data_IF_437505185708
#
_entry.id   IF_437505185708
#
_cell.length_a   1.000
_cell.length_b   1.000
_cell.length_c   1.000
_cell.angle_alpha   90.00
_cell.angle_beta   90.00
_cell.angle_gamma   90.00
#
_symmetry.space_group_name_H-M   'P 1'
#
loop_
_entity.id
_entity.type
_entity.pdbx_description
1 polymer ?
#
# COMPACT_ATOMS: atom_id res chain seq x y z
N UNK A 1 8.02 -21.58 7.90
CA UNK A 1 7.57 -21.60 9.41
C UNK A 1 8.91 -21.91 10.10
N UNK A 2 9.85 -22.53 9.78
CA UNK A 2 11.16 -22.41 10.80
C UNK A 2 12.05 -21.51 10.98
N UNK A 3 11.96 -20.62 10.03
CA UNK A 3 12.78 -18.92 10.19
C UNK A 3 11.75 -18.57 11.62
N UNK A 4 10.13 -18.43 11.17
CA UNK A 4 9.69 -17.93 12.41
C UNK A 4 9.84 -18.16 13.78
N UNK A 5 9.89 -20.19 13.89
CA UNK A 5 9.80 -20.69 14.87
C UNK A 5 11.45 -20.49 15.22
N UNK A 6 12.59 -20.53 15.05
CA UNK A 6 13.63 -20.09 15.28
C UNK A 6 14.08 -18.56 15.87
N UNK A 7 12.65 -17.73 15.95
CA UNK A 7 12.82 -16.45 16.37
C UNK A 7 12.13 -16.49 17.72
N UNK A 8 10.88 -17.25 17.56
CA UNK A 8 9.73 -17.10 18.60
C UNK A 8 9.72 -18.46 19.14
N UNK A 9 10.71 -18.55 20.05
CA UNK A 9 10.93 -19.96 21.07
C UNK A 9 9.93 -20.29 22.18
N UNK A 10 9.04 -19.00 21.90
CA UNK A 10 8.05 -19.31 23.33
C UNK A 10 6.85 -20.45 22.98
N UNK A 11 6.61 -20.68 24.44
CA UNK A 11 5.31 -22.20 24.27
C UNK A 11 3.65 -21.36 23.96
N UNK A 12 3.78 -20.41 24.04
CA UNK A 12 2.99 -19.03 23.67
C UNK A 12 1.77 -19.64 22.04
N UNK A 13 3.34 -19.16 21.26
CA UNK A 13 2.95 -19.48 20.24
C UNK A 13 2.31 -20.55 19.61
N UNK A 14 1.00 -20.54 18.82
CA UNK A 14 0.53 -21.38 17.98
C UNK A 14 0.52 -21.65 16.71
N UNK A 15 0.49 -23.15 16.49
CA UNK A 15 0.38 -23.39 15.32
C UNK A 15 -0.54 -24.67 15.01
N UNK A 16 -1.81 -24.10 13.74
CA UNK A 16 -2.89 -24.75 13.53
C UNK A 16 -2.39 -24.79 12.03
N UNK A 17 -2.67 -25.73 11.92
CA UNK A 17 -3.14 -26.08 10.03
C UNK A 17 -4.57 -26.53 9.70
N UNK A 18 -4.76 -26.08 8.60
CA UNK A 18 -5.91 -26.46 7.98
C UNK A 18 -5.84 -26.33 6.31
N UNK A 19 -6.46 -27.42 5.48
CA UNK A 19 -6.41 -27.64 4.57
C UNK A 19 -7.76 -27.19 3.68
N UNK A 20 -7.69 -26.46 2.91
CA UNK A 20 -8.49 -25.39 1.99
C UNK A 20 -8.14 -25.88 0.64
N UNK A 21 -9.20 -26.32 0.00
CA UNK A 21 -9.55 -26.39 -1.19
C UNK A 21 -10.18 -27.90 -1.96
N UNK A 22 -11.07 -28.14 -2.33
CA UNK A 22 -11.76 -29.50 -3.02
C UNK A 22 -10.42 -30.36 -3.38
N UNK A 23 -9.79 -30.13 -4.20
CA UNK A 23 -8.76 -30.99 -5.25
C UNK A 23 -7.52 -30.74 -4.69
N UNK A 24 -6.78 -29.87 -4.79
CA UNK A 24 -5.63 -29.63 -4.22
C UNK A 24 -5.40 -29.57 -2.56
N UNK A 25 -6.28 -29.48 -1.85
CA UNK A 25 -6.18 -29.86 0.05
C UNK A 25 -4.86 -28.84 0.09
N UNK A 26 -4.60 -27.91 0.46
CA UNK A 26 -3.26 -27.27 0.69
C UNK A 26 -3.57 -26.87 1.66
N UNK A 27 -2.62 -27.09 2.45
CA UNK A 27 -1.87 -26.82 3.60
C UNK A 27 -1.95 -25.21 4.25
N UNK A 28 -3.53 -25.17 4.64
CA UNK A 28 -2.97 -23.19 4.89
C UNK A 28 -2.05 -23.61 6.79
N UNK A 29 -1.55 -23.05 7.14
CA UNK A 29 -0.98 -22.68 8.29
C UNK A 29 -1.21 -21.62 8.86
N UNK A 30 -2.04 -21.20 10.57
CA UNK A 30 -2.34 -20.38 11.23
C UNK A 30 -1.70 -20.11 12.53
N UNK A 31 -0.76 -19.13 12.47
CA UNK A 31 0.40 -18.52 13.47
C UNK A 31 -0.01 -17.28 14.10
N UNK A 32 -0.31 -17.64 15.42
CA UNK A 32 -0.67 -16.74 16.60
C UNK A 32 -0.10 -16.84 17.65
N UNK A 33 -0.04 -15.52 18.71
CA UNK A 33 0.52 -15.82 19.96
C UNK A 33 -0.57 -16.13 20.61
N UNK A 34 -0.97 -16.79 21.39
CA UNK A 34 -1.91 -16.82 22.58
C UNK A 34 -2.58 -16.09 23.84
N UNK A 35 -1.86 -15.53 23.82
CA UNK A 35 -1.47 -14.57 25.35
C UNK A 35 -1.21 -13.46 24.55
N UNK A 36 -1.53 -12.48 23.32
CA UNK A 36 -1.39 -11.62 23.23
C UNK A 36 -2.75 -11.25 22.14
N UNK A 37 -2.89 -12.06 21.08
CA UNK A 37 -3.93 -11.76 20.25
C UNK A 37 -5.56 -11.24 20.90
N UNK A 38 -5.86 -11.12 20.31
CA UNK A 38 -7.70 -10.54 20.08
C UNK A 38 -8.26 -12.38 19.57
N UNK A 39 -8.74 -13.27 20.58
CA UNK A 39 -9.36 -14.20 20.35
C UNK A 39 -10.46 -14.26 19.21
N UNK A 40 -10.91 -12.92 19.08
CA UNK A 40 -12.25 -13.03 17.84
C UNK A 40 -11.21 -12.43 16.56
N UNK A 41 -10.16 -11.87 16.34
CA UNK A 41 -9.54 -11.75 15.41
C UNK A 41 -8.90 -13.12 14.71
N UNK A 42 -8.58 -14.17 16.09
CA UNK A 42 -8.29 -15.35 14.94
C UNK A 42 -9.85 -16.42 14.98
N UNK A 43 -10.82 -16.23 15.60
CA UNK A 43 -11.97 -16.55 14.86
C UNK A 43 -12.58 -16.32 13.81
N UNK A 44 -12.37 -15.02 13.24
CA UNK A 44 -12.71 -14.38 12.37
C UNK A 44 -12.13 -14.83 11.10
N UNK A 45 -10.72 -15.11 10.83
CA UNK A 45 -10.09 -15.92 10.02
C UNK A 45 -9.99 -17.35 10.18
N UNK A 46 -10.34 -17.93 11.19
CA UNK A 46 -10.57 -19.00 10.47
C UNK A 46 -11.90 -19.78 10.19
N UNK A 47 -13.19 -18.63 10.66
CA UNK A 47 -14.44 -19.15 9.95
C UNK A 47 -14.37 -18.02 8.83
N UNK A 48 -13.30 -17.37 8.19
CA UNK A 48 -13.40 -17.50 6.86
C UNK A 48 -12.46 -18.05 6.05
N UNK A 49 -11.86 -19.21 6.50
CA UNK A 49 -10.98 -20.27 5.86
C UNK A 49 -12.40 -21.81 5.80
N UNK A 50 -12.96 -21.54 6.76
CA UNK A 50 -14.03 -22.20 6.89
C UNK A 50 -15.03 -22.71 5.64
N UNK A 51 -15.38 -21.28 5.31
CA UNK A 51 -16.47 -20.75 4.17
C UNK A 51 -15.68 -21.09 2.73
N UNK A 52 -14.40 -21.24 2.55
CA UNK A 52 -13.82 -21.16 1.25
C UNK A 52 -14.21 -22.54 0.75
N UNK A 53 -14.88 -22.31 0.13
CA UNK A 53 -15.26 -23.54 -1.00
C UNK A 53 -14.54 -23.39 -2.53
N UNK A 54 -13.57 -23.71 -2.35
CA UNK A 54 -12.90 -24.03 -3.67
C UNK A 54 -12.15 -25.20 -4.43
N UNK A 55 -11.73 -25.06 -5.99
CA UNK A 55 -11.55 -25.98 -6.30
C UNK A 55 -10.01 -26.42 -5.98
N UNK A 56 -9.15 -25.39 -5.65
CA UNK A 56 -7.61 -25.63 -5.14
C UNK A 56 -6.99 -23.63 -4.84
N UNK A 57 -6.43 -23.85 -3.60
CA UNK A 57 -5.79 -22.29 -3.65
C UNK A 57 -4.45 -22.75 -4.03
N UNK A 58 -3.63 -21.65 -4.62
CA UNK A 58 -2.94 -21.10 -5.73
C UNK A 58 -1.54 -20.41 -5.20
N UNK A 59 -2.17 -19.45 -4.77
CA UNK A 59 -1.59 -18.07 -4.01
C UNK A 59 -2.29 -17.81 -2.68
N UNK A 60 -1.21 -16.81 -2.33
CA UNK A 60 -1.41 -16.06 -1.09
C UNK A 60 -2.60 -15.10 -1.85
N UNK A 61 -2.41 -14.24 -2.31
CA UNK A 61 -3.30 -12.80 -3.15
C UNK A 61 -4.38 -13.62 -3.30
N UNK A 62 -4.92 -14.86 -4.01
CA UNK A 62 -6.23 -15.74 -4.30
C UNK A 62 -6.74 -15.82 -3.17
N UNK A 63 -5.68 -16.01 -1.96
CA UNK A 63 -6.76 -16.35 -0.73
C UNK A 63 -6.58 -15.22 0.09
N UNK A 64 -6.29 -14.16 -0.19
CA UNK A 64 -6.85 -12.61 0.45
C UNK A 64 -8.09 -12.53 -0.31
N UNK A 65 -8.09 -12.13 -1.96
CA UNK A 65 -9.45 -12.24 -2.29
C UNK A 65 -10.36 -12.66 -1.93
N UNK A 66 -10.16 -14.18 -1.97
CA UNK A 66 -11.04 -15.17 -1.28
C UNK A 66 -11.57 -14.92 0.43
N UNK A 67 -10.66 -14.43 1.14
CA UNK A 67 -11.41 -14.52 2.61
C UNK A 67 -11.88 -12.85 2.74
N UNK A 68 -11.66 -11.97 1.78
CA UNK A 68 -12.36 -10.20 1.52
C UNK A 68 -13.54 -10.15 0.59
N UNK A 69 -14.10 -9.04 1.31
CA UNK A 69 -15.44 -8.87 0.85
C UNK A 69 -15.16 -8.34 -0.87
N UNK A 70 -16.02 -8.69 -1.74
CA UNK A 70 -15.87 -8.41 -3.49
C UNK A 70 -15.37 -6.68 -3.52
N UNK A 71 -15.89 -6.20 -2.72
CA UNK A 71 -16.27 -5.04 -3.04
C UNK A 71 -15.00 -4.31 -2.12
N UNK A 72 -13.63 -5.10 -1.42
CA UNK A 72 -12.76 -4.04 -0.89
C UNK A 72 -12.10 -3.84 -1.89
N UNK A 73 -11.58 -2.29 -2.87
CA UNK A 73 -10.68 -2.53 -3.33
C UNK A 73 -9.21 -2.20 -2.93
N UNK A 74 -9.28 -1.83 -1.56
CA UNK A 74 -7.79 -2.13 -1.06
C UNK A 74 -7.34 -2.99 -0.21
N UNK A 75 -6.08 -3.51 -0.51
CA UNK A 75 -5.66 -4.74 -0.13
C UNK A 75 -6.08 -4.97 1.91
N UNK A 76 -6.55 -5.54 2.34
CA UNK A 76 -7.12 -6.05 3.88
C UNK A 76 -6.32 -6.68 4.57
N UNK A 77 -4.91 -7.59 4.29
CA UNK A 77 -3.96 -8.08 4.21
C UNK A 77 -2.50 -8.02 3.95
N UNK A 78 -1.74 -7.80 4.53
CA UNK A 78 -0.39 -7.84 4.46
C UNK A 78 0.52 -9.09 3.94
N UNK A 79 0.98 -8.72 2.98
CA UNK A 79 2.11 -9.71 2.11
C UNK A 79 3.34 -9.48 2.73
N UNK A 80 4.28 -10.29 2.77
CA UNK A 80 5.54 -10.51 3.05
C UNK A 80 6.34 -11.96 3.43
N UNK A 81 7.75 -11.79 2.41
CA UNK A 81 8.53 -12.67 2.44
C UNK A 81 9.29 -12.93 3.57
N UNK A 82 9.27 -11.67 4.44
CA UNK A 82 10.25 -11.47 5.07
C UNK A 82 9.57 -12.41 6.70
N UNK A 83 10.33 -13.29 7.36
CA UNK A 83 10.06 -14.05 8.49
C UNK A 83 10.11 -13.35 9.61
N UNK A 84 11.58 -12.40 9.95
CA UNK A 84 11.40 -11.04 11.24
C UNK A 84 10.09 -9.95 11.20
N UNK A 85 10.25 -9.23 9.99
CA UNK A 85 8.58 -8.63 10.09
C UNK A 85 7.31 -9.70 10.30
N UNK A 86 7.18 -10.72 10.09
CA UNK A 86 6.04 -11.48 10.61
C UNK A 86 5.97 -11.64 11.82
N UNK A 87 7.17 -12.31 12.39
CA UNK A 87 7.43 -12.05 13.76
C UNK A 87 7.17 -10.96 14.76
N UNK A 88 7.32 -9.94 13.76
CA UNK A 88 7.11 -8.34 14.78
C UNK A 88 5.74 -8.49 14.50
N UNK A 89 4.87 -8.55 13.41
CA UNK A 89 3.51 -8.22 13.12
C UNK A 89 2.52 -9.37 14.38
N UNK A 90 2.72 -10.61 14.64
CA UNK A 90 2.59 -11.36 15.69
C UNK A 90 2.33 -10.80 16.98
N UNK A 91 4.17 -10.63 17.41
CA UNK A 91 4.25 -9.66 18.69
C UNK A 91 3.26 -8.57 19.41
N UNK A 92 2.81 -8.51 17.74
CA UNK A 92 1.75 -6.74 17.88
C UNK A 92 0.42 -7.85 18.12
N UNK A 93 -0.09 -8.12 18.20
CA UNK A 93 -0.68 -9.21 18.51
C UNK A 93 -1.78 -9.10 16.71
N UNK A 94 -1.17 -9.69 15.65
CA UNK A 94 -1.31 -9.52 14.64
C UNK A 94 -1.61 -11.51 14.24
N UNK A 95 -2.23 -11.98 13.78
CA UNK A 95 -1.96 -13.66 12.95
C UNK A 95 -1.58 -13.44 11.50
N UNK A 96 -0.65 -14.53 11.37
CA UNK A 96 0.10 -14.75 10.33
C UNK A 96 -0.33 -16.10 9.11
N UNK A 97 -0.93 -16.32 8.22
CA UNK A 97 -0.86 -17.24 7.18
C UNK A 97 -0.05 -17.36 6.37
N UNK A 98 0.25 -18.87 6.13
CA UNK A 98 1.21 -19.25 5.41
C UNK A 98 0.51 -20.46 4.45
N UNK A 99 0.67 -20.27 3.25
CA UNK A 99 0.02 -20.93 2.48
C UNK A 99 1.05 -21.96 1.91
N UNK A 100 1.03 -23.22 1.90
CA UNK A 100 1.98 -24.08 1.13
C UNK A 100 2.21 -23.91 -0.05
N UNK A 101 3.11 -24.01 -0.85
CA UNK A 101 3.71 -24.05 -1.97
C UNK A 101 4.01 -22.03 -2.22
N UNK A 102 3.52 -21.50 -0.91
CA UNK A 102 3.73 -19.87 -1.34
C UNK A 102 5.34 -19.26 -0.22
N UNK A 103 5.89 -18.66 -0.94
CA UNK A 103 7.38 -18.15 -0.62
C UNK A 103 6.83 -17.37 0.77
N UNK A 104 5.78 -16.63 0.99
CA UNK A 104 5.54 -15.28 1.50
C UNK A 104 4.42 -15.64 3.05
N UNK A 105 4.32 -15.24 3.74
CA UNK A 105 2.97 -15.01 4.80
C UNK A 105 2.11 -14.30 4.44
N UNK A 106 0.82 -14.34 4.50
CA UNK A 106 -0.10 -12.99 5.02
C UNK A 106 -0.34 -12.85 6.33
N UNK A 107 -0.41 -11.63 6.67
CA UNK A 107 -0.64 -10.89 7.79
C UNK A 107 -1.90 -10.49 7.65
N UNK A 108 -2.92 -10.81 9.01
CA UNK A 108 -4.16 -10.08 9.04
C UNK A 108 -4.39 -9.51 10.46
N UNK A 109 -5.08 -8.92 10.75
CA UNK A 109 -5.55 -7.68 10.28
C UNK A 109 -4.37 -6.86 9.75
N UNK A 110 -4.69 -6.41 8.55
CA UNK A 110 -4.13 -5.38 7.96
C UNK A 110 -4.93 -3.81 7.92
N UNK A 111 -4.36 -2.58 8.23
CA UNK A 111 -4.77 -1.18 8.27
C UNK A 111 -3.37 -0.91 6.90
N UNK A 112 -3.97 0.61 6.56
CA UNK A 112 -3.12 1.40 5.25
C UNK A 112 -2.22 1.55 6.11
N UNK A 113 -1.94 2.02 7.80
CA UNK A 113 -0.46 2.17 8.48
C UNK A 113 0.36 0.94 8.25
N UNK A 114 -0.05 -0.20 8.51
CA UNK A 114 0.57 -1.41 8.17
C UNK A 114 1.08 -1.45 7.03
N UNK A 115 0.22 -1.02 5.76
CA UNK A 115 0.84 -1.26 4.25
C UNK A 115 1.50 -1.04 3.84
N UNK A 116 1.95 0.34 4.44
CA UNK A 116 2.70 2.04 4.10
C UNK A 116 4.46 1.57 4.65
N UNK A 117 4.19 0.57 5.99
CA UNK A 117 5.49 0.37 6.36
C UNK A 117 6.42 -0.80 5.56
N UNK A 118 7.24 -0.26 5.74
CA UNK A 118 8.54 -1.39 4.41
C UNK A 118 8.76 -2.17 6.01
N UNK A 119 9.31 -3.60 5.97
CA UNK A 119 10.13 -4.58 6.67
C UNK A 119 11.02 -4.28 6.92
N UNK A 120 12.01 -3.88 6.12
CA UNK A 120 13.18 -3.11 6.62
C UNK A 120 13.26 -2.02 7.59
N UNK A 121 11.88 -1.42 7.62
CA UNK A 121 12.13 -0.13 8.67
C UNK A 121 12.71 -0.53 10.28
N UNK A 122 12.46 -1.83 10.69
CA UNK A 122 12.93 -2.47 11.80
C UNK A 122 14.49 -2.19 11.99
N UNK A 123 15.31 -2.50 10.80
CA UNK A 123 16.78 -2.79 11.01
C UNK A 123 17.47 -1.05 10.91
N UNK A 124 16.47 0.09 10.80
CA UNK A 124 17.40 1.03 10.59
C UNK A 124 17.32 1.76 11.80
N UNK A 125 17.74 3.19 12.31
CA UNK A 125 17.76 3.89 13.47
C UNK A 125 16.16 4.75 13.51
N UNK A 126 15.76 5.23 14.47
CA UNK A 126 14.30 5.21 14.86
C UNK A 126 14.37 6.60 13.94
N UNK A 127 15.38 7.43 14.18
CA UNK A 127 15.20 9.00 12.90
C UNK A 127 15.10 8.64 11.55
N UNK A 128 15.85 7.04 11.00
CA UNK A 128 16.00 7.06 9.55
C UNK A 128 14.58 6.58 9.04
N UNK A 129 14.20 5.48 9.78
CA UNK A 129 13.03 4.73 9.28
C UNK A 129 11.58 5.67 9.70
N UNK A 130 11.38 6.31 10.62
CA UNK A 130 10.60 7.71 10.69
C UNK A 130 10.65 8.39 9.65
N UNK A 131 11.90 9.05 8.96
CA UNK A 131 12.02 10.02 7.82
C UNK A 131 11.44 9.21 6.36
N UNK A 132 12.04 7.68 6.09
CA UNK A 132 11.43 6.83 5.15
C UNK A 132 9.87 6.79 5.10
N UNK A 133 9.37 6.66 6.74
CA UNK A 133 8.06 6.55 6.77
C UNK A 133 6.93 7.50 6.29
N UNK A 134 7.56 8.96 6.57
CA UNK A 134 6.96 10.07 6.53
C UNK A 134 7.41 10.72 4.72
N UNK A 135 8.17 10.03 4.06
CA UNK A 135 8.15 9.88 2.64
C UNK A 135 7.44 8.75 2.14
N UNK A 136 7.11 7.74 2.50
CA UNK A 136 6.25 7.14 1.83
C UNK A 136 4.52 7.41 1.93
N UNK A 137 4.32 8.08 3.07
CA UNK A 137 3.14 8.53 3.36
C UNK A 137 2.93 10.00 2.90
N UNK A 138 3.73 11.02 2.07
CA UNK A 138 4.02 11.79 1.43
C UNK A 138 3.73 10.83 -0.15
N UNK A 139 4.22 9.96 -0.30
CA UNK A 139 4.26 9.07 -1.21
C UNK A 139 2.94 8.69 -2.12
N UNK A 140 2.31 7.93 -1.30
CA UNK A 140 0.84 8.32 -1.36
C UNK A 140 0.11 8.74 -1.94
N UNK A 141 -0.05 9.65 -1.08
CA UNK A 141 -0.41 11.48 -1.42
C UNK A 141 -0.69 11.94 -2.63
N UNK A 142 0.98 11.95 -2.73
CA UNK A 142 1.51 12.76 -3.75
C UNK A 142 1.00 11.58 -5.11
N UNK A 143 1.14 10.36 -4.79
CA UNK A 143 1.11 9.71 -6.56
C UNK A 143 -0.47 9.75 -6.58
N UNK A 144 -1.14 9.80 -5.53
CA UNK A 144 -2.63 9.42 -5.94
C UNK A 144 -3.61 11.00 -6.26
N UNK A 145 -3.17 11.93 -5.99
CA UNK A 145 -3.84 13.22 -5.92
C UNK A 145 -3.37 14.17 -6.83
N UNK A 146 -1.75 14.23 -7.26
CA UNK A 146 -0.90 15.26 -7.95
C UNK A 146 -1.77 15.07 -9.74
N UNK A 147 -1.54 13.74 -10.48
CA UNK A 147 -1.99 13.90 -11.79
C UNK A 147 -3.54 15.01 -11.58
N UNK A 148 -4.72 14.16 -10.62
CA UNK A 148 -6.10 14.89 -10.81
C UNK A 148 -5.99 16.06 -10.73
N UNK A 149 -5.06 16.59 -9.14
CA UNK A 149 -5.04 18.29 -9.20
C UNK A 149 -4.67 19.08 -10.57
N UNK A 150 -3.60 18.33 -10.24
CA UNK A 150 -2.86 19.59 -11.49
C UNK A 150 -3.83 19.71 -13.23
N UNK A 151 -4.38 18.63 -13.68
CA UNK A 151 -5.14 18.73 -15.03
C UNK A 151 -6.35 19.32 -14.24
N UNK A 152 -7.03 19.31 -13.13
CA UNK A 152 -8.33 20.05 -12.78
C UNK A 152 -8.14 21.81 -12.81
N UNK A 153 -6.97 21.90 -12.28
CA UNK A 153 -6.24 23.26 -12.07
C UNK A 153 -5.86 23.53 -13.75
N UNK A 154 -5.20 23.09 -14.25
CA UNK A 154 -4.66 23.24 -15.94
C UNK A 154 -5.94 23.51 -16.42
N UNK A 155 -6.81 22.86 -16.99
CA UNK A 155 -7.80 22.95 -17.65
C UNK A 155 -9.08 23.72 -17.80
N UNK A 156 -9.58 23.69 -15.78
CA UNK A 156 -10.73 24.61 -15.35
C UNK A 156 -10.84 25.93 -14.90
N UNK A 157 -8.88 25.83 -14.08
CA UNK A 157 -9.18 27.05 -12.92
C UNK A 157 -7.55 27.71 -13.54
N UNK A 158 -7.40 27.99 -14.24
CA UNK A 158 -6.00 28.73 -14.71
C UNK A 158 -5.81 29.94 -13.98
N UNK A 159 -6.75 30.81 -13.21
CA UNK A 159 -6.46 31.93 -12.91
C UNK A 159 -6.39 31.52 -11.21
N UNK A 160 -6.28 30.53 -10.84
CA UNK A 160 -5.27 30.04 -9.33
C UNK A 160 -4.12 30.44 -9.52
N UNK A 161 -3.24 29.89 -10.39
CA UNK A 161 -2.15 29.33 -10.59
C UNK A 161 -1.53 31.39 -10.74
N UNK A 162 -0.23 31.46 -10.11
CA UNK A 162 0.59 32.15 -10.26
C UNK A 162 0.68 32.58 -12.05
N UNK A 163 0.88 34.28 -12.10
CA UNK A 163 0.65 34.45 -13.62
C UNK A 163 2.02 34.35 -14.26
N UNK A 164 3.47 34.07 -13.47
CA UNK A 164 4.69 33.76 -13.91
C UNK A 164 4.71 32.13 -14.26
N UNK A 165 4.10 31.20 -13.12
CA UNK A 165 4.04 29.82 -13.67
C UNK A 165 2.92 29.62 -14.99
N UNK A 166 2.11 30.30 -15.05
CA UNK A 166 0.78 30.06 -15.67
C UNK A 166 1.96 30.74 -17.10
N UNK A 167 2.61 31.80 -17.34
CA UNK A 167 3.10 32.08 -18.50
C UNK A 167 4.32 31.36 -19.03
N UNK A 168 4.39 30.58 -18.23
CA UNK A 168 5.95 29.58 -18.07
C UNK A 168 5.66 28.56 -18.70
N UNK A 169 3.94 27.61 -18.39
CA UNK A 169 3.62 26.69 -18.66
C UNK A 169 3.04 27.04 -20.22
N UNK A 170 2.62 27.97 -20.29
CA UNK A 170 1.40 28.69 -21.57
C UNK A 170 2.86 29.08 -22.89
N UNK A 171 3.72 28.90 -22.69
CA UNK A 171 5.33 29.03 -23.97
C UNK A 171 5.45 27.56 -23.69
N UNK A 172 5.65 26.82 -23.18
CA UNK A 172 6.07 25.24 -22.78
C UNK A 172 5.07 24.65 -23.33
N UNK A 173 3.90 25.25 -23.93
CA UNK A 173 2.71 24.48 -24.56
C UNK A 173 2.69 24.69 -26.12
N UNK A 174 3.14 25.79 -26.59
CA UNK A 174 3.15 26.72 -28.07
C UNK A 174 3.62 25.08 -28.98
N UNK A 175 2.71 24.86 -29.87
CA UNK A 175 3.20 23.74 -30.76
C UNK A 175 2.39 22.32 -30.59
N UNK A 176 1.71 22.16 -29.54
CA UNK A 176 1.51 20.95 -28.73
C UNK A 176 -0.47 21.17 -28.85
N UNK A 177 -0.32 20.04 -30.23
CA UNK A 177 -1.91 19.65 -30.82
C UNK A 177 -2.90 19.11 -29.59
N UNK A 178 -2.51 18.78 -28.80
CA UNK A 178 -3.40 17.89 -27.21
C UNK A 178 -3.86 18.97 -26.52
N UNK A 179 -4.75 18.44 -25.74
CA UNK A 179 -5.41 18.81 -24.46
C UNK A 179 -4.80 18.57 -23.68
N UNK A 180 -4.84 19.09 -22.45
CA UNK A 180 -3.80 18.96 -21.34
C UNK A 180 -4.62 17.49 -20.86
N UNK A 181 -5.42 17.38 -20.87
CA UNK A 181 -6.22 16.09 -19.95
C UNK A 181 -5.50 15.17 -20.93
N UNK A 182 -5.45 15.05 -22.61
CA UNK A 182 -4.92 13.89 -23.55
C UNK A 182 -3.21 13.63 -22.89
N UNK A 183 -2.65 14.97 -23.22
CA UNK A 183 -1.09 15.13 -22.60
C UNK A 183 -0.54 14.14 -21.48
N UNK A 184 -1.84 14.58 -20.28
CA UNK A 184 -1.27 13.79 -19.22
C UNK A 184 -1.53 12.17 -19.17
N UNK A 185 -3.27 12.01 -20.10
CA UNK A 185 -3.41 10.86 -19.67
C UNK A 185 -2.27 9.70 -20.67
N UNK A 186 -1.49 10.06 -21.97
CA UNK A 186 -0.62 9.52 -22.38
C UNK A 186 0.78 9.44 -21.78
N UNK A 187 0.78 10.62 -20.79
CA UNK A 187 2.31 10.67 -19.53
C UNK A 187 1.94 9.73 -18.45
N UNK A 188 0.57 9.50 -18.17
CA UNK A 188 0.19 8.52 -17.14
C UNK A 188 0.62 6.73 -17.37
N UNK A 189 0.03 6.99 -18.88
CA UNK A 189 -0.47 5.78 -19.70
C UNK A 189 1.32 4.89 -20.10
N UNK A 190 1.79 5.97 -20.26
CA UNK A 190 3.52 5.70 -20.59
C UNK A 190 4.37 5.03 -19.54
N UNK A 191 3.97 5.97 -18.50
CA UNK A 191 4.86 5.82 -16.86
C UNK A 191 4.36 4.29 -16.26
N UNK A 192 3.31 4.06 -16.11
CA UNK A 192 2.58 2.94 -15.62
C UNK A 192 3.21 1.57 -16.90
N UNK A 193 3.18 1.67 -18.15
CA UNK A 193 4.00 0.65 -18.91
C UNK A 193 4.84 0.34 -18.47
N UNK A 194 5.78 1.62 -18.49
CA UNK A 194 7.39 1.32 -18.26
C UNK A 194 7.55 0.67 -16.72
N UNK A 195 6.85 1.13 -15.74
CA UNK A 195 6.36 0.04 -14.49
C UNK A 195 6.01 -1.03 -14.22
N UNK A 196 5.21 -1.74 -15.38
CA UNK A 196 5.07 -2.98 -15.18
C UNK A 196 5.95 -3.58 -16.30
N UNK A 197 6.16 -3.27 -17.22
CA UNK A 197 7.41 -3.84 -18.02
C UNK A 197 8.72 -3.85 -17.00
N UNK A 198 9.61 -2.72 -16.04
CA UNK A 198 10.03 -2.85 -14.76
C UNK A 198 10.31 -4.05 -14.10
N UNK A 199 8.53 -4.28 -13.55
CA UNK A 199 8.86 -5.37 -12.42
C UNK A 199 8.83 -6.60 -13.05
N UNK A 200 8.50 -7.02 -14.41
CA UNK A 200 8.64 -8.06 -15.16
C UNK A 200 9.92 -9.06 -15.58
N UNK A 201 11.22 -7.80 -15.35
CA UNK A 201 11.81 -7.60 -16.01
C UNK A 201 12.78 -8.20 -15.00
N UNK A 202 14.37 -9.32 -15.06
CA UNK A 202 14.97 -9.48 -14.30
C UNK A 202 15.50 -8.46 -13.27
N UNK A 203 16.24 -8.52 -12.14
CA UNK A 203 16.59 -6.86 -11.51
C UNK A 203 17.70 -6.31 -12.84
N UNK A 204 18.80 -7.02 -12.82
CA UNK A 204 19.63 -6.50 -14.00
C UNK A 204 19.36 -5.62 -15.03
N UNK A 205 18.06 -6.20 -15.67
CA UNK A 205 17.88 -5.39 -16.67
C UNK A 205 16.45 -4.30 -16.62
N UNK A 206 15.30 -5.29 -15.63
CA UNK A 206 14.26 -4.32 -15.15
C UNK A 206 15.08 -2.67 -14.91
N UNK A 207 15.49 -2.40 -14.29
CA UNK A 207 15.66 -1.07 -14.35
C UNK A 207 16.91 -0.10 -15.19
N UNK A 208 17.63 -0.62 -16.06
CA UNK A 208 18.76 -0.35 -17.25
C UNK A 208 17.20 0.60 -18.14
N UNK A 209 16.18 -0.81 -18.06
CA UNK A 209 15.57 -0.74 -19.30
C UNK A 209 14.27 0.64 -18.99
N UNK A 210 13.95 0.63 -17.61
CA UNK A 210 12.80 1.57 -17.04
C UNK A 210 13.70 2.97 -16.86
N UNK A 211 14.59 2.81 -17.21
CA UNK A 211 15.57 4.69 -16.55
C UNK A 211 15.80 5.01 -18.42
N UNK A 212 16.61 4.11 -19.01
CA UNK A 212 16.34 4.45 -20.72
C UNK A 212 15.17 4.54 -21.44
N UNK A 213 14.23 3.79 -21.32
CA UNK A 213 13.11 3.81 -21.59
C UNK A 213 12.35 5.49 -21.41
N UNK A 214 12.27 5.56 -20.13
CA UNK A 214 11.72 6.57 -19.33
C UNK A 214 12.27 8.36 -20.14
N UNK A 215 13.97 8.26 -20.18
CA UNK A 215 14.32 9.25 -20.39
C UNK A 215 14.24 9.50 -21.91
N UNK A 216 14.81 8.11 -22.80
CA UNK A 216 14.67 8.15 -24.12
C UNK A 216 13.20 8.47 -24.58
N UNK A 217 12.30 8.10 -24.03
CA UNK A 217 10.49 8.18 -24.72
C UNK A 217 10.19 9.62 -24.32
N UNK A 218 10.59 10.10 -22.67
CA UNK A 218 10.19 11.61 -22.46
C UNK A 218 10.87 11.98 -23.39
N UNK A 219 12.23 12.72 -23.64
CA UNK A 219 13.14 13.33 -23.95
C UNK A 219 12.38 13.36 -25.94
N UNK A 220 12.22 12.34 -26.36
CA UNK A 220 11.50 12.14 -27.62
C UNK A 220 10.23 13.07 -27.96
N UNK A 221 9.22 12.53 -26.76
CA UNK A 221 8.09 12.99 -26.57
C UNK A 221 8.16 14.16 -26.56
N UNK A 222 8.84 14.90 -25.92
CA UNK A 222 8.82 16.42 -25.86
C UNK A 222 9.45 17.28 -27.34
N UNK A 223 10.20 16.44 -27.57
CA UNK A 223 10.90 16.89 -28.95
C UNK A 223 9.93 17.00 -30.19
N UNK A 224 9.17 15.85 -30.23
CA UNK A 224 8.04 15.49 -30.88
C UNK A 224 7.06 16.50 -30.78
N UNK A 225 6.83 17.37 -30.19
CA UNK A 225 5.78 18.02 -29.86
C UNK A 225 4.55 17.62 -28.87
N UNK A 226 5.10 16.08 -28.84
CA UNK A 226 3.75 15.57 -28.19
C UNK A 226 3.25 15.27 -26.36
N UNK A 227 4.60 15.92 -25.77
CA UNK A 227 4.01 16.39 -24.41
C UNK A 227 4.50 17.38 -24.44
N UNK A 228 4.10 17.83 -23.33
CA UNK A 228 5.17 19.15 -22.57
C UNK A 228 5.93 19.08 -21.18
N UNK A 229 7.05 19.84 -20.91
CA UNK A 229 7.64 19.53 -19.91
C UNK A 229 7.18 19.35 -19.11
N UNK A 230 6.27 20.17 -18.82
CA UNK A 230 5.68 20.22 -17.68
C UNK A 230 4.67 18.98 -17.05
N UNK A 231 4.03 18.24 -17.86
CA UNK A 231 3.46 17.34 -17.34
C UNK A 231 4.14 16.11 -17.67
N UNK A 232 5.10 15.63 -18.08
CA UNK A 232 6.43 14.96 -18.18
C UNK A 232 6.93 14.88 -16.64
N UNK A 233 7.07 16.47 -16.22
CA UNK A 233 7.46 16.17 -14.88
C UNK A 233 6.20 15.97 -13.84
N UNK A 234 5.35 16.68 -14.03
CA UNK A 234 4.11 15.45 -13.02
C UNK A 234 4.43 14.45 -12.90
N UNK A 235 4.19 14.06 -14.73
CA UNK A 235 4.41 12.64 -14.48
C UNK A 235 5.43 11.87 -13.51
N UNK A 236 6.71 12.32 -13.80
CA UNK A 236 7.79 11.65 -13.17
C UNK A 236 7.53 12.00 -11.73
N UNK A 237 7.58 13.15 -11.21
CA UNK A 237 7.04 13.36 -9.69
C UNK A 237 6.45 11.68 -9.07
N UNK A 238 4.93 12.02 -9.80
CA UNK A 238 3.83 10.83 -9.60
C UNK A 238 4.13 9.35 -9.09
N UNK A 239 5.41 9.23 -10.21
CA UNK A 239 5.75 7.57 -10.47
C UNK A 239 6.68 7.20 -9.73
N UNK A 240 7.79 8.58 -9.27
CA UNK A 240 8.93 8.54 -8.29
C UNK A 240 8.08 8.51 -6.69
N UNK A 241 7.41 9.14 -6.45
CA UNK A 241 6.37 9.10 -5.62
C UNK A 241 5.44 7.73 -5.05
N UNK A 242 5.15 6.86 -6.22
CA UNK A 242 4.28 5.69 -6.39
C UNK A 242 5.53 4.83 -5.96
N UNK A 243 6.48 4.76 -6.38
CA UNK A 243 7.64 3.80 -6.40
C UNK A 243 8.20 3.71 -4.97
N UNK A 244 7.94 4.80 -3.93
CA UNK A 244 8.01 4.83 -2.45
C UNK A 244 7.36 3.50 -1.70
N UNK A 245 6.22 2.95 -2.54
CA UNK A 245 5.71 2.39 -1.76
C UNK A 245 5.61 0.45 -1.51
N UNK A 246 5.94 0.05 -0.10
CA UNK A 246 6.95 -1.34 0.25
C UNK A 246 5.80 -2.39 -0.21
N UNK A 247 4.50 -2.03 -0.41
CA UNK A 247 3.33 -2.88 -1.25
C UNK A 247 2.90 -3.18 -1.99
N UNK A 248 3.38 -4.13 -3.13
CA UNK A 248 2.91 -4.37 -4.04
C UNK A 248 1.51 -4.25 -4.66
N UNK A 249 0.54 -5.13 -3.52
CA UNK A 249 -0.80 -5.18 -3.54
C UNK A 249 -1.54 -3.29 -3.58
N UNK A 250 -1.08 -2.87 -2.77
CA UNK A 250 -1.23 -1.31 -2.17
C UNK A 250 -0.80 0.09 -3.45
N UNK A 251 0.19 -0.80 -4.00
CA UNK A 251 0.94 0.33 -5.37
C UNK A 251 -0.17 0.20 -5.92
N UNK A 252 -0.57 -1.56 -6.74
CA UNK A 252 -1.47 -1.56 -7.83
C UNK A 252 -2.74 -1.05 -7.79
N UNK A 253 -3.27 -0.63 -6.32
CA UNK A 253 -4.56 -0.33 -5.88
C UNK A 253 -4.48 1.41 -6.15
N UNK A 254 -3.42 1.72 -6.04
CA UNK A 254 -3.26 3.02 -5.99
C UNK A 254 -3.06 3.74 -7.27
N UNK A 255 -1.92 2.71 -8.18
CA UNK A 255 -2.32 3.37 -9.58
C UNK A 255 -3.98 3.04 -10.23
N UNK A 256 -4.31 2.41 -10.32
CA UNK A 256 -6.08 2.38 -10.59
C UNK A 256 -6.75 3.24 -10.24
N UNK A 257 -6.58 3.70 -8.53
CA UNK A 257 -7.35 4.77 -8.14
C UNK A 257 -6.65 6.14 -8.82
N UNK A 258 -5.57 6.20 -8.94
CA UNK A 258 -5.07 7.43 -9.80
C UNK A 258 -6.02 7.80 -11.04
N UNK A 259 -5.60 6.88 -11.73
CA UNK A 259 -6.42 6.78 -13.20
C UNK A 259 -7.94 6.96 -13.11
N UNK A 260 -8.44 6.74 -11.81
CA UNK A 260 -10.13 6.61 -11.70
C UNK A 260 -10.16 8.22 -11.01
N UNK A 261 -9.48 8.86 -10.39
CA UNK A 261 -9.38 10.17 -9.91
C UNK A 261 -9.02 10.94 -10.97
N UNK A 262 -8.00 10.78 -11.97
CA UNK A 262 -7.96 11.93 -12.95
C UNK A 262 -8.49 11.76 -13.94
N UNK A 263 -9.65 10.59 -14.22
CA UNK A 263 -10.55 10.48 -15.44
C UNK A 263 -11.44 11.51 -14.50
N UNK A 264 -11.97 11.91 -13.54
CA UNK A 264 -12.97 12.10 -13.05
C UNK A 264 -12.29 14.10 -12.73
N UNK A 265 -11.74 13.70 -12.71
CA UNK A 265 -10.70 15.35 -12.49
C UNK A 265 -11.08 16.07 -14.06
N UNK A 266 -10.39 15.45 -14.89
CA UNK A 266 -10.59 15.54 -16.50
C UNK A 266 -11.63 15.90 -16.88
N UNK A 267 -12.68 15.30 -16.41
CA UNK A 267 -14.07 15.63 -16.75
C UNK A 267 -15.20 17.03 -16.24
N UNK A 268 -14.67 16.73 -14.65
CA UNK A 268 -15.51 17.29 -14.05
C UNK A 268 -14.31 18.83 -13.28
N UNK A 269 -13.86 18.84 -13.63
CA UNK A 269 -12.17 19.63 -13.49
C UNK A 269 -12.36 19.77 -11.82
N UNK A 270 -12.47 20.74 -11.11
CA UNK A 270 -11.52 21.02 -9.25
C UNK A 270 -12.42 19.92 -8.60
N UNK A 271 -14.30 20.07 -8.77
CA UNK A 271 -15.57 19.25 -8.23
C UNK A 271 -15.28 18.02 -8.53
N UNK A 272 -14.86 17.17 -9.72
CA UNK A 272 -14.61 15.57 -10.09
C UNK A 272 -13.13 15.34 -9.01
N UNK A 273 -12.31 16.17 -9.11
CA UNK A 273 -11.08 16.11 -7.77
C UNK A 273 -11.87 16.02 -6.43
N UNK A 274 -12.63 16.85 -5.84
CA UNK A 274 -13.18 16.71 -4.76
C UNK A 274 -14.42 15.38 -4.82
N UNK A 275 -15.06 14.97 -5.17
CA UNK A 275 -15.83 14.57 -5.73
C UNK A 275 -15.27 12.90 -5.52
N UNK A 276 -14.24 12.66 -6.09
CA UNK A 276 -13.49 11.48 -6.45
C UNK A 276 -12.78 11.52 -5.08
N UNK A 277 -11.89 12.08 -4.51
CA UNK A 277 -11.48 12.05 -3.28
C UNK A 277 -12.66 11.64 -1.79
N UNK A 278 -13.90 12.13 -2.23
CA UNK A 278 -14.71 12.02 -1.47
C UNK A 278 -15.41 10.44 -1.46
N UNK A 279 -15.18 9.96 -2.83
CA UNK A 279 -15.45 8.80 -2.98
C UNK A 279 -14.42 7.48 -2.03
N UNK A 280 -13.23 7.79 -2.56
CA UNK A 280 -11.74 6.96 -2.30
C UNK A 280 -11.95 7.18 -0.40
N UNK A 281 -11.96 8.38 0.40
CA UNK A 281 -12.28 8.54 1.43
C UNK A 281 -13.37 7.74 2.24
N UNK A 282 -14.77 7.48 1.38
CA UNK A 282 -16.06 7.06 2.09
C UNK A 282 -15.61 5.86 2.11
N UNK A 283 -14.90 5.48 1.24
CA UNK A 283 -14.70 3.75 0.60
C UNK A 283 -13.74 2.76 1.76
N UNK A 284 -12.65 3.73 2.13
CA UNK A 284 -11.30 3.65 3.04
C UNK A 284 -11.81 3.47 4.82
N UNK A 285 -13.19 4.70 4.90
CA UNK A 285 -13.27 4.56 6.00
C UNK A 285 -14.72 3.16 6.34
N UNK A 286 -15.28 2.82 5.11
CA UNK A 286 -16.26 1.46 5.17
C UNK A 286 -15.92 0.73 5.51
N UNK A 287 -14.61 0.21 5.15
CA UNK A 287 -13.08 -0.90 5.25
C UNK A 287 -13.16 -1.69 6.66
N UNK A 288 -13.29 -2.53 6.67
CA UNK A 288 -12.95 -3.36 8.06
C UNK A 288 -12.34 -5.20 7.85
N UNK A 289 -11.00 -4.79 8.20
CA UNK A 289 -10.16 -6.36 8.23
C UNK A 289 -10.24 -7.10 9.51
N UNK A 290 -10.81 -8.04 9.56
CA UNK A 290 -11.30 -9.11 10.64
C UNK A 290 -11.47 -8.34 12.13
N UNK A 291 -12.44 -7.10 11.78
CA UNK A 291 -13.15 -6.40 13.03
C UNK A 291 -12.39 -5.06 13.03
N UNK A 292 -11.24 -4.88 12.54
CA UNK A 292 -10.21 -3.58 12.87
C UNK A 292 -10.54 -2.62 11.55
N UNK A 293 -11.08 -1.45 11.95
CA UNK A 293 -11.34 -0.50 10.69
C UNK A 293 -9.95 0.09 10.15
N UNK A 294 -9.82 -0.20 8.74
CA UNK A 294 -9.07 0.24 7.82
C UNK A 294 -8.15 1.08 8.14
N UNK A 295 -8.83 2.13 8.44
CA UNK A 295 -8.33 3.66 8.39
C UNK A 295 -7.95 3.81 10.16
N UNK A 296 -7.50 3.08 11.24
CA UNK A 296 -7.11 2.85 12.56
C UNK A 296 -5.79 3.08 12.19
N UNK A 297 -4.95 4.04 13.09
CA UNK A 297 -5.70 4.80 14.16
C UNK A 297 -6.31 6.15 14.06
N UNK A 298 -6.30 7.26 12.97
CA UNK A 298 -7.16 8.05 12.51
C UNK A 298 -8.68 7.98 12.63
N UNK A 299 -9.28 6.83 11.99
CA UNK A 299 -10.56 7.02 12.32
C UNK A 299 -10.81 5.40 12.84
N UNK A 300 -11.58 4.78 14.00
CA UNK A 300 -11.45 5.83 15.14
C UNK A 300 -9.87 6.86 15.66
N UNK A 301 -9.94 7.65 16.38
CA UNK A 301 -8.97 7.90 16.77
C UNK A 301 -8.37 7.22 18.06
N UNK A 302 -6.94 6.22 17.70
CA UNK A 302 -6.18 5.76 19.10
C UNK A 302 -5.10 6.63 19.38
N UNK A 303 -4.59 6.13 20.66
CA UNK A 303 -3.53 6.67 21.15
C UNK A 303 -2.39 6.42 20.97
N UNK A 304 -2.53 5.46 19.28
CA UNK A 304 -1.52 4.69 18.72
C UNK A 304 -1.29 5.65 17.51
N UNK A 305 -1.58 6.94 17.49
CA UNK A 305 -1.68 7.54 16.08
C UNK A 305 0.03 8.14 15.84
N UNK A 306 0.79 8.00 17.06
CA UNK A 306 2.49 8.40 17.06
C UNK A 306 2.95 7.12 16.87
N UNK A 307 2.49 6.07 17.15
CA UNK A 307 3.20 5.08 17.05
C UNK A 307 2.96 4.39 15.17
N UNK A 308 1.93 4.76 14.20
CA UNK A 308 1.56 4.63 13.40
C UNK A 308 2.41 5.81 11.93
N UNK A 309 2.35 6.94 12.68
CA UNK A 309 3.04 8.02 11.80
C UNK A 309 4.54 7.50 11.51
N UNK A 310 5.52 7.49 13.01
CA UNK A 310 6.17 8.05 13.12
C UNK A 310 7.04 6.35 13.85
N UNK A 311 8.15 6.16 13.65
CA UNK A 311 9.16 4.99 14.41
C UNK A 311 9.97 5.33 15.87
N UNK A 312 8.71 5.31 16.72
CA UNK A 312 9.48 5.87 18.34
C UNK A 312 10.67 4.78 18.49
N UNK A 313 11.78 4.96 19.07
CA UNK A 313 13.07 4.30 19.88
C UNK A 313 12.34 2.87 20.16
N UNK A 314 13.07 2.25 20.07
CA UNK A 314 12.76 0.71 21.22
C UNK A 314 12.53 0.83 22.68
N UNK A 315 13.27 1.83 23.38
CA UNK A 315 13.24 2.25 25.00
C UNK A 315 11.76 2.63 24.96
N UNK A 316 11.10 3.90 24.11
CA UNK A 316 9.67 4.56 24.22
C UNK A 316 8.48 3.34 23.84
N UNK A 317 8.68 2.25 23.05
CA UNK A 317 7.77 1.27 22.74
C UNK A 317 7.22 0.39 23.39
N UNK A 318 6.70 0.81 24.88
CA UNK A 318 6.39 0.08 25.89
C UNK A 318 5.20 -0.63 25.90
N UNK A 319 3.94 -0.14 24.90
CA UNK A 319 2.95 -0.50 24.94
C UNK A 319 2.53 -1.44 23.72
N UNK A 320 1.87 -2.47 23.08
CA UNK A 320 0.94 -2.97 22.07
C UNK A 320 0.02 -1.66 21.27
N UNK A 321 -0.01 -2.34 20.46
CA UNK A 321 -1.35 -1.19 19.48
C UNK A 321 -2.41 -1.38 20.36
N UNK A 322 -3.31 -0.31 21.13
CA UNK A 322 -4.56 -0.31 21.29
C UNK A 322 -5.93 -0.91 20.14
N UNK A 323 -5.61 -0.39 19.21
CA UNK A 323 -6.42 -0.42 18.30
C UNK A 323 -6.48 -2.18 17.62
N UNK A 324 -5.93 -2.97 18.21
CA UNK A 324 -5.83 -4.31 17.90
C UNK A 324 -6.25 -5.21 19.27
N UNK A 325 -6.89 -4.77 20.13
CA UNK A 325 -7.52 -5.08 21.38
C UNK A 325 -6.56 -6.53 22.22
N UNK A 326 -5.76 -6.30 21.91
CA UNK A 326 -4.28 -7.46 22.67
C UNK A 326 -5.29 -7.53 23.75
N UNK A 327 -4.52 -9.16 24.08
CA UNK A 327 -4.91 -9.34 25.56
C UNK A 327 -3.87 -8.91 26.66
N UNK A 328 -2.91 -9.41 26.43
CA UNK A 328 -1.78 -8.72 27.12
C UNK A 328 -1.10 -7.42 26.22
N UNK A 329 -1.80 -5.92 26.89
CA UNK A 329 -1.00 -4.72 26.39
C UNK A 329 0.15 -4.37 26.24
N UNK A 330 1.26 -4.90 27.06
CA UNK A 330 2.85 -4.56 27.72
C UNK A 330 3.74 -5.52 26.62
N UNK A 331 4.60 -4.60 25.89
CA UNK A 331 5.85 -5.07 25.33
C UNK A 331 6.95 -5.31 26.33
N UNK A 332 7.49 -5.41 27.75
CA UNK A 332 8.07 -5.69 28.21
C UNK A 332 7.53 -6.43 29.32
N UNK A 333 8.09 -7.35 29.16
CA UNK A 333 7.87 -8.69 30.25
C UNK A 333 7.70 -7.97 31.51
N UNK A 334 7.18 -8.14 32.43
CA UNK A 334 7.33 -7.71 34.28
C UNK A 334 8.49 -8.06 34.67
N UNK A 335 9.13 -6.38 34.99
CA UNK A 335 10.59 -6.87 35.64
C UNK A 335 10.16 -7.49 36.97
N UNK A 336 9.74 -7.64 37.50
CA UNK A 336 8.97 -8.72 38.72
C UNK A 336 7.82 -9.98 38.59
N UNK A 337 8.56 -10.87 38.15
CA UNK A 337 7.64 -12.45 38.76
C UNK A 337 8.33 -13.32 38.23
#
# INVERSE_FOLDING_TARGET
MALIRKRIKSTSMVYETKKVGVRTKTTVAILYMRDIVDPKIVQDVKNKLDDLHIDGAFSATQLEELMEPTKALFPLMGYTGRADFTVNCMLNGRVALIVDGTPAALIAPANLFLLVKAPEDIHFTALAATFGQTLRLLGLSVSLLLPAFFVAILSYHQDQLPYYLLATLGINRLGIPFDVAVEMFIALLFLEILREAGIRLPSAVGSTVTVVGGLILGDAAIRAGSLSPGIVVIGAITQIFGSTLSSLSLAGTISTLRFFLFILSATLGIYGFFLGLFIVLSHLASLRSCGLPYLAPISPPFKDLANALFRLPWPWRNTRPDMLKTRDSTRQGDRHK
#
